data_IF_772589748265
#
_entry.id   IF_772589748265
#
_cell.length_a   1.000
_cell.length_b   1.000
_cell.length_c   1.000
_cell.angle_alpha   90.00
_cell.angle_beta   90.00
_cell.angle_gamma   90.00
#
_symmetry.space_group_name_H-M   'P 1'
#
loop_
_entity.id
_entity.type
_entity.pdbx_description
1 polymer ?
#
# COMPACT_ATOMS: atom_id res chain seq x y z
N UNK A 1 13.74 14.11 12.91
CA UNK A 1 14.41 13.90 14.21
C UNK A 1 13.70 14.55 15.66
N UNK A 2 12.68 15.12 15.23
CA UNK A 2 12.30 16.17 16.60
C UNK A 2 10.82 15.16 17.10
N UNK A 3 10.66 14.31 16.09
CA UNK A 3 9.50 13.14 16.93
C UNK A 3 10.27 12.27 17.83
N UNK A 4 10.99 11.34 17.33
CA UNK A 4 11.59 10.23 18.01
C UNK A 4 11.98 11.28 19.84
N UNK A 5 12.60 12.43 19.58
CA UNK A 5 13.32 13.16 20.70
C UNK A 5 11.74 13.41 22.03
N UNK A 6 10.96 14.15 21.06
CA UNK A 6 9.23 13.94 21.52
C UNK A 6 8.70 12.86 22.68
N UNK A 7 8.81 11.63 21.35
CA UNK A 7 8.30 10.52 22.18
C UNK A 7 9.61 10.19 23.54
N UNK A 8 10.52 9.44 23.30
CA UNK A 8 11.04 9.80 24.78
C UNK A 8 11.11 10.74 25.77
N UNK A 9 10.90 11.76 25.62
CA UNK A 9 10.54 13.09 26.71
C UNK A 9 8.99 13.11 26.76
N UNK A 10 8.31 12.20 26.22
CA UNK A 10 7.18 11.64 26.73
C UNK A 10 6.89 10.33 27.48
N UNK A 11 7.48 9.57 27.24
CA UNK A 11 8.08 8.11 27.84
C UNK A 11 8.57 8.57 29.32
N UNK A 12 9.34 9.44 29.40
CA UNK A 12 10.46 9.76 30.30
C UNK A 12 9.04 10.70 31.29
N UNK A 13 8.37 11.60 30.68
CA UNK A 13 7.32 12.09 31.94
C UNK A 13 6.31 11.03 32.41
N UNK A 14 5.66 10.12 31.34
CA UNK A 14 4.56 8.91 31.93
C UNK A 14 5.08 8.15 32.78
N UNK A 15 6.36 7.76 32.74
CA UNK A 15 7.62 7.25 33.80
C UNK A 15 7.27 7.96 35.08
N UNK A 16 7.28 8.84 35.10
CA UNK A 16 7.21 10.61 36.54
C UNK A 16 6.13 10.00 37.01
N UNK A 17 4.91 10.24 36.11
CA UNK A 17 3.21 10.33 36.51
C UNK A 17 3.10 8.47 37.39
N UNK A 18 3.47 7.92 36.58
CA UNK A 18 3.65 6.46 37.56
C UNK A 18 3.92 6.26 38.60
N UNK A 19 5.25 6.85 38.84
CA UNK A 19 6.09 7.29 40.57
C UNK A 19 5.28 7.84 41.21
N UNK A 20 4.44 8.85 40.82
CA UNK A 20 3.64 9.87 41.70
C UNK A 20 2.40 9.40 42.14
N UNK A 21 2.18 8.43 41.48
CA UNK A 21 0.45 8.14 41.70
C UNK A 21 0.23 7.04 42.89
N UNK A 22 -0.89 7.51 43.73
CA UNK A 22 -0.64 7.16 45.15
C UNK A 22 -1.31 5.25 45.48
N UNK A 23 -0.97 4.46 44.47
CA UNK A 23 -1.06 2.57 45.16
C UNK A 23 0.76 2.57 45.67
N UNK A 24 0.43 1.71 47.07
CA UNK A 24 1.20 1.20 47.40
C UNK A 24 2.42 0.29 47.12
N UNK A 25 1.24 -0.68 46.09
CA UNK A 25 2.44 -1.44 45.18
C UNK A 25 3.18 -1.23 43.92
N UNK A 26 2.64 -0.22 43.35
CA UNK A 26 3.06 0.64 41.97
C UNK A 26 4.25 1.10 42.46
N UNK A 27 4.73 1.78 43.80
CA UNK A 27 5.86 2.81 44.21
C UNK A 27 6.69 1.92 43.99
N UNK A 28 6.98 0.61 44.38
CA UNK A 28 8.22 -0.83 44.27
C UNK A 28 8.88 -0.97 42.64
N UNK A 29 7.43 -1.04 41.95
CA UNK A 29 7.59 -1.27 40.77
C UNK A 29 8.39 -0.17 39.85
N UNK A 30 8.41 1.14 40.24
CA UNK A 30 8.61 2.57 39.43
C UNK A 30 9.97 2.81 40.01
N UNK A 31 10.16 1.92 41.36
CA UNK A 31 11.62 2.56 41.94
C UNK A 31 12.67 1.24 40.83
N UNK A 32 12.22 0.28 40.85
CA UNK A 32 12.62 -0.84 39.53
C UNK A 32 12.68 -0.21 38.59
N UNK A 33 11.55 0.37 38.43
CA UNK A 33 11.78 1.06 36.12
C UNK A 33 12.46 1.86 35.94
N UNK A 34 13.22 3.33 37.20
CA UNK A 34 13.89 4.38 37.12
C UNK A 34 15.14 3.48 37.36
N UNK A 35 15.28 2.41 37.60
CA UNK A 35 16.32 1.89 37.99
C UNK A 35 17.13 1.19 36.23
N UNK A 36 15.51 0.16 35.31
CA UNK A 36 15.85 -0.16 34.30
C UNK A 36 16.04 0.72 33.44
N UNK A 37 15.40 2.08 33.46
CA UNK A 37 15.42 3.12 32.71
C UNK A 37 17.05 3.35 32.19
N UNK A 38 17.62 3.62 33.82
CA UNK A 38 18.51 4.59 33.72
C UNK A 38 19.98 3.54 33.16
N UNK A 39 19.34 2.23 33.22
CA UNK A 39 20.82 1.05 32.54
C UNK A 39 20.50 1.03 31.55
N UNK A 40 18.94 0.88 30.79
CA UNK A 40 19.29 0.93 29.20
C UNK A 40 19.85 2.40 28.66
N UNK A 41 19.43 3.62 29.06
CA UNK A 41 20.76 5.16 28.69
C UNK A 41 22.08 4.61 28.76
N UNK A 42 22.74 3.93 29.87
CA UNK A 42 23.58 3.62 30.10
C UNK A 42 24.78 2.73 29.16
N UNK A 43 23.47 1.71 28.37
CA UNK A 43 24.03 0.90 27.57
C UNK A 43 23.91 -0.35 27.89
N UNK A 44 23.00 -0.81 28.83
CA UNK A 44 23.11 -2.11 29.16
C UNK A 44 21.93 -3.07 28.45
N UNK A 45 22.56 -3.64 28.15
CA UNK A 45 21.75 -5.19 27.70
C UNK A 45 20.83 -5.33 28.54
N UNK A 46 19.51 -5.31 27.89
CA UNK A 46 18.08 -6.28 28.98
C UNK A 46 17.72 -6.94 27.80
N UNK A 47 16.88 -7.88 28.87
CA UNK A 47 16.55 -9.24 28.48
C UNK A 47 15.33 -8.97 28.05
N UNK A 48 14.69 -10.04 26.37
CA UNK A 48 13.13 -10.37 26.55
C UNK A 48 12.25 -10.02 27.63
N UNK A 49 12.55 -11.16 28.71
CA UNK A 49 11.70 -11.41 29.70
C UNK A 49 11.75 -10.18 30.91
N UNK A 50 12.44 -9.22 30.87
CA UNK A 50 12.61 -7.98 31.71
C UNK A 50 11.63 -6.98 30.90
N UNK A 51 11.76 -6.96 29.35
CA UNK A 51 11.41 -5.56 28.76
C UNK A 51 9.37 -6.37 28.70
N UNK A 52 9.26 -7.77 28.89
CA UNK A 52 7.79 -8.20 28.88
C UNK A 52 7.35 -7.54 30.45
N UNK A 53 8.40 -8.09 31.43
CA UNK A 53 8.24 -7.64 32.70
C UNK A 53 7.11 -6.51 32.55
N UNK A 54 8.17 -5.16 32.23
CA UNK A 54 7.77 -4.27 32.61
C UNK A 54 7.31 -3.02 31.58
N UNK A 55 6.57 -3.88 30.58
CA UNK A 55 5.83 -3.63 29.35
C UNK A 55 4.31 -4.04 29.77
N UNK A 56 3.89 -5.15 30.89
CA UNK A 56 3.15 -5.39 31.92
C UNK A 56 2.29 -3.96 32.59
N UNK A 57 3.18 -3.19 32.71
CA UNK A 57 2.85 -1.93 34.31
C UNK A 57 2.89 -0.87 32.91
N UNK A 58 2.69 -0.51 31.93
CA UNK A 58 2.24 0.35 30.62
C UNK A 58 0.94 0.11 30.46
N UNK A 59 -0.34 -0.24 31.01
CA UNK A 59 -1.62 -0.22 30.83
C UNK A 59 -1.85 0.44 30.04
N UNK A 60 -2.65 0.36 28.54
CA UNK A 60 -2.74 1.77 28.12
C UNK A 60 -3.71 2.17 28.57
N UNK A 61 -4.69 2.26 29.70
CA UNK A 61 -5.74 3.08 30.35
C UNK A 61 -5.19 3.53 31.01
N UNK A 62 -4.51 3.74 32.06
CA UNK A 62 -3.25 4.15 33.25
C UNK A 62 -2.57 5.50 32.69
N UNK A 63 -2.00 5.33 31.36
CA UNK A 63 -1.12 6.20 30.55
C UNK A 63 -1.55 7.48 30.20
N UNK A 64 -3.46 7.12 29.51
CA UNK A 64 -3.70 8.61 28.64
C UNK A 64 -4.46 9.28 29.87
N UNK A 65 -4.90 9.02 30.90
CA UNK A 65 -5.48 9.81 31.77
C UNK A 65 -4.97 11.06 32.48
N UNK A 66 -3.60 11.08 32.74
CA UNK A 66 -2.53 12.50 33.39
C UNK A 66 -1.51 12.73 32.36
N UNK A 67 -1.81 12.41 30.59
CA UNK A 67 -0.99 12.96 29.93
C UNK A 67 -0.95 14.02 29.53
N UNK A 68 -0.36 15.10 29.54
CA UNK A 68 -0.84 16.70 28.56
C UNK A 68 -1.67 17.37 27.68
N UNK A 69 -2.05 17.89 27.46
CA UNK A 69 -2.47 18.01 25.93
C UNK A 69 -1.70 18.45 24.70
N UNK A 70 -0.90 19.02 24.88
CA UNK A 70 0.09 18.85 24.13
C UNK A 70 0.70 17.29 23.18
N UNK A 71 0.92 16.63 24.32
CA UNK A 71 1.21 15.25 24.11
C UNK A 71 0.10 14.27 23.66
N UNK A 72 -1.06 14.33 24.10
CA UNK A 72 -2.18 14.09 23.53
C UNK A 72 -2.48 14.46 22.05
N UNK A 73 -2.42 15.83 21.49
CA UNK A 73 -2.38 16.18 20.50
C UNK A 73 -0.91 15.16 19.39
N UNK A 74 -0.15 15.29 20.02
CA UNK A 74 1.16 14.52 18.89
C UNK A 74 0.97 13.05 19.12
N UNK A 75 0.21 12.48 20.25
CA UNK A 75 0.50 11.04 20.02
C UNK A 75 -0.99 10.57 18.42
N UNK A 76 -1.92 11.51 18.73
CA UNK A 76 -2.66 11.72 17.73
C UNK A 76 -2.04 11.73 16.60
N UNK A 77 -1.48 13.01 16.28
CA UNK A 77 -0.70 13.27 14.92
C UNK A 77 -0.03 12.24 14.36
N UNK A 78 0.94 10.97 15.48
CA UNK A 78 1.50 10.13 15.21
C UNK A 78 1.12 9.04 14.63
N UNK A 79 -0.18 9.08 15.13
CA UNK A 79 -1.26 7.56 14.94
C UNK A 79 -1.73 7.66 13.60
N UNK A 80 -1.66 9.12 12.95
CA UNK A 80 -2.66 9.69 11.71
C UNK A 80 -3.61 10.31 12.06
N UNK A 81 -4.06 10.01 13.63
CA UNK A 81 -5.43 10.91 13.98
C UNK A 81 -5.48 12.36 14.05
N UNK A 82 -6.48 12.96 13.29
CA UNK A 82 -6.53 14.36 13.01
C UNK A 82 -6.82 14.90 14.76
N UNK A 83 -6.06 16.04 15.25
CA UNK A 83 -6.34 16.05 17.08
C UNK A 83 -7.15 17.61 17.16
N UNK A 84 -8.19 16.88 17.30
CA UNK A 84 -9.18 18.46 17.41
C UNK A 84 -10.23 17.77 18.94
N UNK A 85 -10.83 19.12 19.33
CA UNK A 85 -11.79 19.00 20.63
C UNK A 85 -11.34 18.99 21.94
N UNK A 86 -11.67 18.54 23.14
CA UNK A 86 -11.18 18.29 24.41
C UNK A 86 -10.20 17.45 24.85
N UNK A 87 -9.76 17.40 25.52
CA UNK A 87 -8.67 16.52 25.88
C UNK A 87 -9.04 14.88 26.25
N UNK A 88 -10.29 14.92 26.66
CA UNK A 88 -11.24 13.60 27.05
C UNK A 88 -11.47 12.84 25.77
N UNK A 89 -11.64 14.05 24.45
CA UNK A 89 -11.94 13.48 23.58
C UNK A 89 -10.90 12.69 22.38
N UNK A 90 -9.90 13.68 22.45
CA UNK A 90 -8.59 13.05 22.40
C UNK A 90 -8.00 11.78 22.80
N UNK A 91 -8.09 11.40 24.44
CA UNK A 91 -7.48 10.31 24.97
C UNK A 91 -8.78 9.17 24.26
N UNK A 92 -10.08 9.38 23.88
CA UNK A 92 -11.02 8.38 23.66
C UNK A 92 -10.57 8.31 22.21
N UNK A 93 -10.32 8.80 21.15
CA UNK A 93 -9.92 8.40 19.99
C UNK A 93 -9.00 7.92 20.15
N UNK A 94 -7.71 7.87 20.72
CA UNK A 94 -6.47 7.22 20.90
C UNK A 94 -6.65 5.65 21.53
N UNK A 95 -7.54 5.73 22.50
CA UNK A 95 -7.93 4.44 23.06
C UNK A 95 -8.80 3.51 21.72
N UNK A 96 -9.58 4.70 21.45
CA UNK A 96 -10.65 3.96 20.37
C UNK A 96 -9.04 3.17 18.92
N UNK A 97 -8.41 4.00 19.03
CA UNK A 97 -7.80 3.45 17.60
C UNK A 97 -6.57 2.32 17.63
N UNK A 98 -5.95 2.54 19.84
CA UNK A 98 -5.38 1.50 19.51
C UNK A 98 -6.01 -0.18 20.07
N UNK A 99 -7.68 0.18 20.28
CA UNK A 99 -8.40 -0.85 20.21
C UNK A 99 -8.62 -1.68 18.94
N UNK A 100 -8.72 -0.67 17.91
CA UNK A 100 -8.62 -0.79 16.75
C UNK A 100 -7.37 -1.96 15.88
N UNK A 101 -6.17 -1.24 16.31
CA UNK A 101 -5.08 -2.23 16.32
C UNK A 101 -4.73 -3.44 16.80
N UNK A 102 -5.44 -3.54 17.90
CA UNK A 102 -5.45 -4.73 18.98
C UNK A 102 -6.31 -6.10 18.14
N UNK A 103 -7.77 -5.21 17.70
CA UNK A 103 -8.48 -5.68 16.72
C UNK A 103 -7.67 -6.76 15.48
N UNK A 104 -7.78 -5.74 14.96
CA UNK A 104 -6.54 -6.61 13.21
C UNK A 104 -5.13 -7.23 14.02
N UNK A 105 -4.70 -6.90 15.03
CA UNK A 105 -3.32 -7.95 15.49
C UNK A 105 -4.14 -9.02 15.33
N UNK A 106 -5.36 -9.72 15.99
CA UNK A 106 -5.79 -11.10 16.29
C UNK A 106 -6.63 -11.50 14.74
N UNK A 107 -7.14 -10.53 14.18
CA UNK A 107 -7.28 -11.02 12.71
C UNK A 107 -6.22 -11.45 11.65
N UNK A 108 -4.81 -10.74 11.63
CA UNK A 108 -3.97 -10.96 11.45
C UNK A 108 -3.32 -12.40 11.91
N UNK A 109 -3.67 -12.66 13.31
CA UNK A 109 -2.83 -13.77 13.93
C UNK A 109 -4.01 -15.22 13.38
N UNK A 110 -5.38 -14.64 13.04
CA UNK A 110 -6.10 -15.80 12.77
C UNK A 110 -6.04 -15.74 11.28
N UNK A 111 -5.48 -15.23 10.32
CA UNK A 111 -5.32 -15.62 8.82
C UNK A 111 -3.76 -16.06 8.68
N UNK A 112 -3.12 -15.39 9.67
CA UNK A 112 -1.62 -16.18 9.12
C UNK A 112 -1.71 -17.65 9.68
N UNK A 113 -2.51 -18.43 10.71
CA UNK A 113 -2.69 -19.48 11.08
C UNK A 113 -3.56 -20.64 10.07
N UNK A 114 -4.70 -19.75 9.32
CA UNK A 114 -5.30 -20.40 8.17
C UNK A 114 -4.35 -20.38 7.53
N UNK A 115 -3.60 -19.60 6.52
CA UNK A 115 -2.30 -20.05 6.02
C UNK A 115 -1.96 -20.82 5.93
N UNK A 116 -1.21 -20.99 7.35
CA UNK A 116 -0.17 -22.34 7.62
C UNK A 116 -0.94 -23.46 7.51
N UNK A 117 -2.04 -23.61 8.12
CA UNK A 117 -2.74 -24.92 7.77
C UNK A 117 -2.86 -25.34 6.32
N UNK A 118 -3.30 -24.36 5.48
CA UNK A 118 -3.35 -24.48 3.87
C UNK A 118 -1.93 -25.20 3.22
N UNK A 119 -0.85 -24.23 4.23
CA UNK A 119 0.49 -24.83 3.16
C UNK A 119 0.52 -26.38 4.14
N UNK A 120 0.49 -26.40 5.15
CA UNK A 120 0.43 -27.91 5.87
C UNK A 120 -0.18 -29.05 4.93
N UNK A 121 -1.24 -28.64 4.23
CA UNK A 121 -2.18 -29.70 4.06
C UNK A 121 -1.92 -29.79 2.65
N UNK A 122 -0.79 -28.98 1.94
CA UNK A 122 -0.56 -28.73 0.23
C UNK A 122 1.10 -29.92 0.59
N UNK A 123 1.72 -29.54 1.70
CA UNK A 123 2.68 -30.42 1.85
C UNK A 123 2.61 -32.11 1.89
N UNK A 124 1.65 -32.58 2.96
CA UNK A 124 1.08 -33.69 2.96
C UNK A 124 0.02 -34.07 1.62
N UNK A 125 -0.58 -33.47 1.05
CA UNK A 125 -0.97 -33.95 -0.24
C UNK A 125 -0.25 -34.43 -1.47
N UNK A 126 1.09 -33.19 -1.10
CA UNK A 126 2.38 -33.58 -2.56
C UNK A 126 3.24 -34.48 -1.71
N UNK A 127 3.75 -34.74 -0.39
CA UNK A 127 4.31 -36.01 0.11
C UNK A 127 4.47 -37.27 0.77
N UNK A 128 2.76 -37.06 0.95
CA UNK A 128 2.78 -38.01 1.63
C UNK A 128 1.52 -38.69 0.74
N UNK A 129 0.27 -38.22 -0.39
CA UNK A 129 -0.26 -38.62 -0.81
C UNK A 129 -0.13 -38.46 -2.31
N UNK A 130 1.15 -38.27 -2.95
CA UNK A 130 1.61 -38.18 -4.30
C UNK A 130 1.18 -37.77 -5.18
N UNK A 131 0.38 -36.58 -5.16
CA UNK A 131 -0.60 -35.68 -6.01
C UNK A 131 0.26 -34.89 -6.80
N UNK A 132 -0.11 -35.21 -7.85
CA UNK A 132 0.88 -34.11 -9.37
C UNK A 132 0.99 -32.66 -9.16
N UNK A 133 1.99 -32.21 -8.87
CA UNK A 133 1.88 -30.45 -8.81
C UNK A 133 0.91 -29.71 -9.57
N UNK A 134 0.65 -29.84 -10.21
CA UNK A 134 -0.24 -29.68 -11.64
C UNK A 134 -1.77 -29.39 -11.24
N UNK A 135 -2.23 -30.82 -10.57
CA UNK A 135 -3.65 -30.76 -9.83
C UNK A 135 -3.45 -30.52 -8.58
N UNK A 136 -2.84 -30.29 -8.03
CA UNK A 136 -2.64 -28.96 -6.75
C UNK A 136 -2.83 -28.05 -7.15
N UNK A 137 -2.04 -27.21 -7.58
CA UNK A 137 -1.59 -25.88 -8.17
C UNK A 137 -3.64 -25.66 -9.31
N UNK A 138 -3.86 -26.24 -9.74
CA UNK A 138 -5.21 -26.24 -10.15
C UNK A 138 -6.43 -25.85 -8.81
N UNK A 139 -5.78 -27.63 -8.29
CA UNK A 139 -7.05 -27.28 -7.38
C UNK A 139 -6.85 -25.82 -6.21
N UNK A 140 -6.02 -25.43 -5.47
CA UNK A 140 -5.93 -24.03 -5.53
C UNK A 140 -6.12 -22.82 -5.81
N UNK A 141 -5.76 -22.58 -7.14
CA UNK A 141 -7.28 -22.08 -7.96
C UNK A 141 -8.36 -21.72 -7.61
N UNK A 142 -9.21 -22.68 -7.44
CA UNK A 142 -10.27 -22.43 -7.24
C UNK A 142 -10.28 -22.35 -5.65
N UNK A 143 -9.70 -22.55 -4.72
CA UNK A 143 -9.24 -22.13 -3.19
C UNK A 143 -9.55 -21.10 -3.02
N UNK A 144 -9.34 -20.17 -3.72
CA UNK A 144 -8.85 -18.70 -3.27
C UNK A 144 -10.51 -18.30 -3.37
N UNK A 145 -11.49 -18.90 -3.49
CA UNK A 145 -12.97 -19.11 -3.36
C UNK A 145 -13.35 -19.57 -2.14
N UNK A 146 -12.56 -19.73 -1.32
CA UNK A 146 -13.34 -19.96 0.00
C UNK A 146 -13.62 -21.72 0.45
N UNK A 147 -13.64 -22.54 -0.37
CA UNK A 147 -14.30 -23.84 -0.55
C UNK A 147 -13.34 -24.98 -0.02
N UNK A 148 -13.60 -26.04 0.57
CA UNK A 148 -13.13 -27.14 0.79
C UNK A 148 -12.10 -27.64 -0.04
N UNK A 149 -10.56 -27.97 -0.36
CA UNK A 149 -9.98 -28.54 -1.40
C UNK A 149 -10.34 -30.13 -1.89
N UNK A 150 -11.01 -30.72 -0.85
CA UNK A 150 -11.99 -31.98 -1.61
C UNK A 150 -12.73 -31.25 -2.66
N UNK A 151 -13.89 -30.81 -2.42
CA UNK A 151 -15.10 -29.92 -3.29
C UNK A 151 -14.26 -29.68 -4.17
N UNK A 152 -13.07 -28.71 -4.25
CA UNK A 152 -12.25 -27.97 -5.57
C UNK A 152 -12.21 -29.31 -6.55
N UNK A 153 -11.48 -30.13 -5.48
CA UNK A 153 -10.93 -31.05 -6.71
C UNK A 153 -12.01 -31.68 -6.96
N UNK A 154 -12.80 -32.21 -6.89
CA UNK A 154 -14.14 -32.89 -7.19
C UNK A 154 -15.10 -31.93 -8.75
N UNK A 155 -15.24 -30.44 -8.08
CA UNK A 155 -15.39 -29.73 -9.01
C UNK A 155 -14.42 -29.63 -10.16
N UNK A 156 -13.07 -28.98 -9.71
CA UNK A 156 -12.22 -29.23 -11.06
C UNK A 156 -12.22 -30.40 -11.82
N UNK A 157 -12.41 -31.53 -11.01
CA UNK A 157 -12.39 -32.94 -12.17
C UNK A 157 -13.73 -33.34 -13.13
N UNK A 158 -14.61 -32.07 -12.48
CA UNK A 158 -16.16 -32.52 -12.83
C UNK A 158 -16.35 -31.17 -14.25
N UNK A 159 -15.27 -30.14 -14.06
CA UNK A 159 -15.19 -29.11 -14.87
C UNK A 159 -14.55 -29.11 -16.22
N UNK A 160 -13.48 -30.19 -16.33
CA UNK A 160 -12.90 -30.92 -17.64
C UNK A 160 -13.82 -31.36 -18.99
N UNK A 161 -13.46 -30.93 -19.87
CA UNK A 161 -14.39 -31.28 -20.94
C UNK A 161 -14.18 -33.40 -21.10
N UNK A 162 -15.46 -33.92 -21.39
CA UNK A 162 -15.32 -35.31 -21.60
C UNK A 162 -13.92 -35.78 -22.51
N UNK A 163 -13.88 -34.54 -23.72
CA UNK A 163 -13.00 -34.66 -24.42
C UNK A 163 -12.10 -34.90 -24.13
N UNK A 164 -11.19 -34.43 -23.14
CA UNK A 164 -9.72 -34.28 -22.26
C UNK A 164 -9.32 -35.68 -21.86
N UNK A 165 -10.66 -36.28 -21.34
CA UNK A 165 -10.58 -37.39 -20.68
C UNK A 165 -10.49 -38.17 -21.82
N UNK A 166 -10.82 -38.47 -22.55
CA UNK A 166 -11.18 -39.24 -23.87
C UNK A 166 -9.43 -40.07 -24.51
N UNK A 167 -8.74 -38.50 -24.31
CA UNK A 167 -7.51 -38.31 -24.94
C UNK A 167 -6.37 -39.01 -24.24
N UNK A 168 -6.46 -39.08 -22.74
CA UNK A 168 -5.75 -39.48 -21.47
C UNK A 168 -6.10 -40.75 -21.48
N UNK A 169 -7.58 -41.25 -21.81
CA UNK A 169 -7.36 -43.23 -21.86
C UNK A 169 -6.95 -43.55 -22.98
N UNK A 170 -6.72 -42.87 -24.23
CA UNK A 170 -5.97 -43.28 -25.15
C UNK A 170 -4.51 -43.58 -25.07
N UNK A 171 -3.78 -42.64 -24.49
CA UNK A 171 -2.30 -42.63 -24.24
C UNK A 171 -1.98 -43.73 -23.33
N UNK A 172 -2.95 -43.74 -22.18
CA UNK A 172 -2.42 -44.89 -21.35
C UNK A 172 -2.42 -46.27 -21.76
N UNK A 173 -3.13 -46.64 -22.68
CA UNK A 173 -3.67 -47.90 -22.91
C UNK A 173 -2.31 -48.58 -23.81
N UNK A 174 -0.99 -49.48 -23.55
CA UNK A 174 0.30 -49.76 -24.39
C UNK A 174 -0.52 -50.64 -25.17
N UNK A 175 0.09 -49.74 -26.58
CA UNK A 175 -0.11 -50.61 -27.17
C UNK A 175 0.72 -51.67 -28.22
N UNK A 176 0.90 -52.39 -28.98
CA UNK A 176 1.70 -53.65 -28.53
C UNK A 176 2.73 -53.45 -29.99
N UNK A 177 3.16 -52.05 -30.59
CA UNK A 177 3.88 -51.83 -31.05
C UNK A 177 4.87 -50.56 -31.08
N UNK A 178 5.99 -50.89 -30.71
CA UNK A 178 6.59 -49.61 -30.50
C UNK A 178 6.76 -48.53 -31.47
N UNK A 179 6.78 -48.83 -32.49
CA UNK A 179 7.16 -48.27 -33.66
C UNK A 179 6.09 -46.72 -33.84
N UNK A 180 4.89 -47.31 -33.64
CA UNK A 180 3.50 -46.99 -33.34
C UNK A 180 3.30 -45.88 -32.71
N UNK A 181 3.92 -46.38 -31.25
CA UNK A 181 3.95 -45.29 -30.27
C UNK A 181 4.84 -44.49 -30.78
N UNK A 182 5.97 -44.98 -30.88
CA UNK A 182 7.37 -43.57 -30.87
C UNK A 182 6.81 -42.55 -32.21
N UNK A 183 6.29 -42.79 -33.24
CA UNK A 183 5.32 -42.27 -34.33
C UNK A 183 4.55 -41.17 -33.58
N UNK A 184 3.13 -42.14 -32.97
CA UNK A 184 2.55 -41.34 -32.35
C UNK A 184 2.87 -40.02 -31.09
N UNK A 185 3.87 -40.45 -30.37
CA UNK A 185 4.55 -39.38 -29.75
C UNK A 185 5.45 -38.44 -30.46
N UNK A 186 6.16 -38.94 -31.29
CA UNK A 186 6.72 -37.74 -32.20
C UNK A 186 5.99 -36.61 -33.06
N UNK A 187 4.51 -37.33 -33.61
CA UNK A 187 2.97 -36.25 -34.08
C UNK A 187 2.56 -35.73 -32.73
N UNK A 188 2.44 -35.87 -31.64
CA UNK A 188 2.27 -35.19 -30.67
C UNK A 188 3.28 -34.46 -30.22
N UNK A 189 4.50 -34.47 -29.99
CA UNK A 189 5.44 -32.88 -30.16
C UNK A 189 5.44 -32.34 -30.87
N UNK A 190 5.67 -32.48 -32.12
CA UNK A 190 5.33 -32.46 -33.34
C UNK A 190 4.12 -30.74 -32.94
N UNK A 191 3.08 -31.29 -32.59
CA UNK A 191 1.59 -30.85 -32.29
C UNK A 191 2.00 -29.53 -31.35
N UNK A 192 2.93 -30.20 -30.12
CA UNK A 192 2.95 -29.49 -29.10
C UNK A 192 3.99 -28.14 -29.13
N UNK A 193 4.77 -28.27 -30.28
CA UNK A 193 6.21 -27.78 -30.77
C UNK A 193 5.20 -26.13 -31.52
N UNK A 194 4.18 -26.82 -32.51
CA UNK A 194 3.64 -25.77 -33.07
C UNK A 194 2.55 -25.07 -32.35
N UNK A 195 1.80 -25.66 -31.35
CA UNK A 195 1.02 -24.23 -30.21
C UNK A 195 2.01 -23.72 -29.58
N UNK A 196 3.22 -24.63 -29.32
CA UNK A 196 3.61 -23.78 -28.16
C UNK A 196 4.21 -22.33 -29.27
N UNK A 197 4.43 -22.29 -30.25
CA UNK A 197 4.82 -21.10 -31.06
C UNK A 197 4.10 -20.36 -31.68
N UNK A 198 2.56 -20.59 -31.76
CA UNK A 198 1.79 -20.15 -32.06
C UNK A 198 1.20 -19.19 -30.82
N UNK A 199 0.97 -19.78 -29.59
CA UNK A 199 1.19 -19.00 -28.27
C UNK A 199 2.31 -18.18 -28.20
N UNK A 200 3.92 -17.70 -28.31
CA UNK A 200 4.39 -17.28 -28.41
C UNK A 200 4.71 -15.98 -29.44
N UNK A 201 3.98 -16.66 -30.57
CA UNK A 201 3.55 -15.02 -31.88
C UNK A 201 2.79 -14.62 -30.74
N UNK A 202 1.84 -14.98 -30.30
CA UNK A 202 0.69 -14.26 -29.56
C UNK A 202 1.10 -13.45 -28.62
N UNK A 203 1.87 -13.85 -28.02
CA UNK A 203 2.09 -13.01 -26.51
C UNK A 203 3.32 -11.93 -27.01
N UNK A 204 3.62 -12.42 -28.45
CA UNK A 204 4.93 -11.21 -28.97
C UNK A 204 4.01 -9.96 -29.42
N UNK A 205 2.96 -10.04 -30.68
CA UNK A 205 1.59 -9.41 -30.70
C UNK A 205 0.87 -8.80 -29.85
N UNK A 206 0.63 -9.63 -28.82
CA UNK A 206 -0.09 -8.52 -27.07
C UNK A 206 0.87 -7.60 -26.36
N UNK A 207 2.30 -8.30 -26.60
CA UNK A 207 3.49 -7.19 -25.84
C UNK A 207 3.55 -6.07 -27.05
N UNK A 208 3.30 -6.27 -28.05
CA UNK A 208 3.45 -5.34 -29.19
C UNK A 208 2.84 -4.27 -28.94
N UNK A 209 1.40 -4.44 -29.00
CA UNK A 209 0.08 -3.67 -28.49
C UNK A 209 0.02 -3.37 -27.76
N UNK A 210 0.68 -3.36 -26.20
CA UNK A 210 1.37 -2.79 -25.35
C UNK A 210 1.99 -2.01 -24.88
N UNK A 211 3.24 -1.95 -25.98
CA UNK A 211 4.25 -0.79 -26.25
C UNK A 211 3.85 0.20 -26.82
N UNK A 212 3.01 -0.14 -28.03
CA UNK A 212 2.70 0.93 -29.01
C UNK A 212 1.37 1.97 -28.10
N UNK A 213 0.61 0.97 -27.45
CA UNK A 213 -0.22 2.14 -26.82
C UNK A 213 0.64 3.28 -25.38
N UNK A 214 1.74 2.47 -24.87
CA UNK A 214 2.37 3.37 -24.14
C UNK A 214 3.09 4.28 -24.90
N UNK A 215 3.20 3.75 -26.16
CA UNK A 215 4.11 5.16 -26.92
C UNK A 215 2.88 6.07 -27.34
N UNK A 216 1.71 5.99 -27.52
CA UNK A 216 0.45 7.13 -28.23
C UNK A 216 0.36 7.83 -26.74
N UNK A 217 0.38 7.15 -25.56
CA UNK A 217 0.19 8.07 -24.45
C UNK A 217 1.68 8.93 -24.54
N UNK A 218 2.52 8.81 -24.83
CA UNK A 218 3.53 9.39 -24.49
C UNK A 218 3.88 10.64 -25.60
N UNK A 219 3.07 10.29 -27.07
CA UNK A 219 2.95 11.44 -27.95
C UNK A 219 1.85 12.65 -27.88
N UNK A 220 0.86 11.71 -27.27
CA UNK A 220 -0.42 12.81 -26.75
C UNK A 220 0.42 14.14 -25.56
N UNK A 221 1.11 13.02 -24.60
CA UNK A 221 1.34 14.59 -23.53
C UNK A 221 2.40 15.27 -23.72
N UNK A 222 3.16 14.54 -24.76
CA UNK A 222 4.23 16.14 -25.33
C UNK A 222 3.50 16.61 -26.17
N UNK A 223 2.23 16.40 -27.42
CA UNK A 223 1.75 17.68 -27.72
C UNK A 223 0.69 18.30 -26.68
N UNK A 224 0.31 17.93 -26.04
CA UNK A 224 -0.84 19.16 -25.01
C UNK A 224 0.00 19.96 -23.92
N UNK A 225 1.69 19.48 -23.54
CA UNK A 225 2.40 20.71 -23.43
C UNK A 225 2.95 21.29 -24.24
N UNK A 226 3.06 21.20 -25.36
CA UNK A 226 3.46 22.04 -26.41
C UNK A 226 2.35 23.64 -26.97
N UNK A 227 1.23 22.29 -26.69
CA UNK A 227 0.39 23.46 -27.24
C UNK A 227 -0.11 24.58 -26.12
N UNK A 228 -0.08 24.08 -24.95
CA UNK A 228 -0.28 24.50 -23.75
C UNK A 228 1.27 25.93 -23.61
N UNK A 229 1.98 25.76 -23.84
CA UNK A 229 3.19 26.64 -24.20
C UNK A 229 3.07 27.87 -25.06
N UNK A 230 2.73 26.85 -26.21
CA UNK A 230 2.52 28.31 -27.36
C UNK A 230 1.50 28.81 -27.18
N UNK A 231 0.51 28.62 -26.25
CA UNK A 231 -0.88 29.46 -26.06
C UNK A 231 -0.77 30.23 -25.06
N UNK A 232 0.32 30.26 -23.86
CA UNK A 232 0.83 30.55 -22.93
C UNK A 232 1.82 32.01 -23.18
N UNK A 233 2.36 31.76 -23.86
CA UNK A 233 3.21 32.72 -24.92
C UNK A 233 2.44 33.49 -25.96
N UNK A 234 1.79 32.83 -26.57
CA UNK A 234 0.70 33.71 -27.07
C UNK A 234 -0.43 35.07 -26.28
N UNK A 235 -0.70 34.58 -25.08
CA UNK A 235 -1.23 35.28 -24.31
C UNK A 235 -0.48 36.19 -23.34
N UNK A 236 0.71 35.90 -22.96
CA UNK A 236 1.64 37.22 -22.98
C UNK A 236 2.20 37.90 -23.75
N UNK A 237 1.92 37.70 -24.97
CA UNK A 237 2.20 38.73 -26.17
C UNK A 237 0.86 39.34 -26.23
N UNK A 238 -0.17 39.42 -25.93
CA UNK A 238 -1.25 39.85 -26.23
C UNK A 238 -1.77 40.89 -24.92
N UNK A 239 -1.26 40.55 -23.88
CA UNK A 239 -1.24 41.44 -22.60
C UNK A 239 -0.39 42.47 -22.70
N UNK A 240 1.30 41.97 -23.31
CA UNK A 240 2.21 42.98 -23.53
C UNK A 240 1.66 44.12 -24.29
N UNK A 241 0.53 44.08 -25.37
CA UNK A 241 -0.01 44.62 -26.69
C UNK A 241 -0.89 45.35 -25.70
N UNK A 242 -2.01 45.08 -24.95
CA UNK A 242 -2.82 45.51 -24.32
C UNK A 242 -1.94 47.17 -23.52
N UNK A 243 -1.04 46.68 -22.91
CA UNK A 243 -0.10 47.71 -22.25
C UNK A 243 0.30 48.58 -22.88
N UNK A 244 0.47 48.03 -24.07
CA UNK A 244 0.70 49.47 -24.99
C UNK A 244 0.33 50.56 -25.23
N UNK A 245 -1.29 49.82 -25.78
CA UNK A 245 -2.06 50.53 -26.49
C UNK A 245 -2.79 51.21 -24.97
N UNK A 246 -2.76 51.20 -24.13
CA UNK A 246 -3.25 51.53 -22.72
C UNK A 246 -2.05 52.69 -22.81
N UNK A 247 -0.81 52.49 -22.61
CA UNK A 247 -0.20 53.81 -22.40
C UNK A 247 -0.16 54.86 -23.35
N UNK A 248 -0.67 54.46 -24.51
CA UNK A 248 -0.94 55.24 -25.87
C UNK A 248 -2.22 56.39 -25.36
N UNK A 249 -3.09 55.24 -24.80
CA UNK A 249 -4.38 56.08 -24.49
C UNK A 249 -4.37 56.97 -23.61
N UNK A 250 -3.56 57.22 -22.18
CA UNK A 250 -3.45 58.05 -21.13
C UNK A 250 -2.25 58.96 -21.49
N UNK A 251 -1.21 58.85 -22.66
CA UNK A 251 -0.39 59.67 -23.74
C UNK A 251 -1.46 60.95 -23.91
N UNK A 252 -2.30 60.12 -25.10
CA UNK A 252 -3.73 61.06 -25.67
C UNK A 252 -4.28 62.05 -25.18
N UNK A 253 -4.46 60.94 -23.99
CA UNK A 253 -5.94 62.15 -22.71
C UNK A 253 -4.77 63.15 -22.34
N UNK A 254 -3.95 63.27 -22.35
CA UNK A 254 -2.52 63.76 -21.70
C UNK A 254 -2.68 65.25 -22.43
N UNK A 255 -2.23 64.66 -23.94
CA UNK A 255 -2.12 66.00 -25.14
C UNK A 255 -3.27 66.18 -25.21
N UNK A 256 -4.51 66.17 -25.00
CA UNK A 256 -5.56 66.59 -25.34
C UNK A 256 -5.89 67.81 -24.33
N UNK A 257 -6.02 67.44 -23.01
CA UNK A 257 -5.36 68.35 -21.55
C UNK A 257 -4.82 69.58 -21.79
N UNK A 258 -3.85 69.22 -22.53
CA UNK A 258 -2.27 70.64 -22.88
C UNK A 258 -3.19 71.32 -24.23
N UNK A 259 -3.54 70.72 -24.72
CA UNK A 259 -4.33 71.44 -26.13
C UNK A 259 -4.71 72.41 -25.29
N UNK A 260 -6.32 71.90 -24.40
CA UNK A 260 -7.16 72.43 -23.72
C UNK A 260 -6.60 73.96 -22.90
N UNK A 261 -5.38 73.90 -22.31
CA UNK A 261 -5.10 74.11 -21.86
C UNK A 261 -4.15 75.79 -22.40
N UNK A 262 -3.84 75.05 -23.97
CA UNK A 262 -2.79 75.67 -24.68
C UNK A 262 -3.77 76.73 -25.13
N UNK A 263 -5.20 76.78 -25.50
CA UNK A 263 -6.41 77.23 -25.92
C UNK A 263 -7.06 78.12 -25.12
N UNK A 264 -6.73 78.01 -23.27
CA UNK A 264 -7.29 79.28 -22.76
C UNK A 264 -6.27 79.82 -22.68
N UNK A 265 -5.01 79.99 -22.82
CA UNK A 265 -3.76 80.97 -22.42
C UNK A 265 -3.60 81.64 -23.48
N UNK A 266 -4.41 81.25 -24.81
CA UNK A 266 -4.44 82.26 -26.12
C UNK A 266 -5.63 83.46 -25.91
N UNK A 267 -6.47 83.28 -25.34
CA UNK A 267 -7.68 84.10 -24.68
C UNK A 267 -7.88 85.08 -24.11
N UNK A 268 -6.82 85.62 -23.65
CA UNK A 268 -6.88 87.00 -22.82
C UNK A 268 -5.83 88.05 -23.28
#
# INVERSE_FOLDING_TARGET
MEYAKFLQDTVKEMAKEILHSRSGEIKKTAEDLDEFINEFRRGGRVSNDEILGFAKLFNDELTLDNISRPRLVNMCKYMGISPYGTDAYLRFMLRKRLQEIKNDDKLIQAEVEEMRQQLRDWLDLSLNHSLPSSLLILSRAFSVSGKRPEEVVQEAISSLPDEVVDTVQVTTMPSEDIVSERRRKLEFLEMQEELIKEEEEEEEEEQARMKESASSQKDVALEEMTTATAREAGEQARVKTMEKVEQLCELSRALAVLASASVRIGSN
#
